data_IF_068985617749
#
_entry.id   IF_068985617749
#
_cell.length_a   1.000
_cell.length_b   1.000
_cell.length_c   1.000
_cell.angle_alpha   90.00
_cell.angle_beta   90.00
_cell.angle_gamma   90.00
#
_symmetry.space_group_name_H-M   'P 1'
#
loop_
_entity.id
_entity.type
_entity.pdbx_description
1 polymer ?
#
# COMPACT_ATOMS: atom_id res chain seq x y z
N UNK A 1 33.67 24.13 -26.05
CA UNK A 1 33.74 23.08 -26.36
C UNK A 1 33.30 22.68 -24.68
N UNK A 2 32.08 22.33 -24.20
CA UNK A 2 31.71 22.04 -22.81
C UNK A 2 30.87 20.44 -23.26
N UNK A 3 31.27 19.54 -22.64
CA UNK A 3 30.72 18.13 -22.82
C UNK A 3 29.54 18.25 -21.82
N UNK A 4 28.50 17.99 -22.58
CA UNK A 4 26.93 17.55 -21.64
C UNK A 4 27.32 16.00 -20.77
N UNK A 5 27.11 15.50 -19.69
CA UNK A 5 27.31 14.47 -19.40
C UNK A 5 25.86 13.94 -19.55
N UNK A 6 25.99 12.20 -20.01
CA UNK A 6 25.02 11.96 -20.67
C UNK A 6 24.22 11.17 -19.87
N UNK A 7 22.85 11.56 -19.82
CA UNK A 7 21.77 11.13 -18.85
C UNK A 7 21.60 9.67 -19.47
N UNK A 8 22.17 8.56 -19.38
CA UNK A 8 21.81 6.99 -18.98
C UNK A 8 22.65 6.67 -18.24
N UNK A 9 22.25 6.55 -17.21
CA UNK A 9 22.53 5.41 -15.76
C UNK A 9 21.22 5.22 -15.09
N UNK A 10 20.84 3.74 -15.48
CA UNK A 10 19.36 3.13 -15.12
C UNK A 10 19.29 3.40 -13.50
N UNK A 11 18.84 3.64 -12.60
CA UNK A 11 18.74 3.65 -11.64
C UNK A 11 18.20 2.20 -11.27
N UNK A 12 18.38 1.62 -10.08
CA UNK A 12 18.63 0.04 -9.75
C UNK A 12 17.62 -0.15 -8.92
N UNK A 13 16.59 0.39 -9.49
CA UNK A 13 15.17 0.07 -8.51
C UNK A 13 14.42 -0.15 -9.55
N UNK A 14 14.37 -0.32 -10.33
CA UNK A 14 13.13 -0.28 -11.74
C UNK A 14 13.15 -1.79 -11.57
N UNK A 15 11.79 -2.65 -11.98
CA UNK A 15 11.47 -3.89 -11.48
C UNK A 15 11.81 -4.38 -13.09
N UNK A 16 13.29 -4.19 -13.52
CA UNK A 16 14.02 -5.47 -14.13
C UNK A 16 13.46 -7.09 -13.68
N UNK A 17 12.39 -7.81 -14.30
CA UNK A 17 12.53 -9.18 -14.57
C UNK A 17 13.46 -9.99 -13.65
N UNK A 18 13.09 -10.24 -12.70
CA UNK A 18 13.06 -11.59 -11.74
C UNK A 18 12.44 -12.83 -12.82
N UNK A 19 12.90 -13.38 -13.99
CA UNK A 19 12.38 -14.30 -14.51
C UNK A 19 12.84 -15.70 -13.77
N UNK A 20 12.03 -16.17 -13.49
CA UNK A 20 12.64 -17.75 -12.34
C UNK A 20 11.32 -18.74 -12.78
N UNK A 21 11.98 -19.95 -13.32
CA UNK A 21 11.11 -21.42 -13.86
C UNK A 21 9.59 -21.46 -13.52
N UNK A 22 9.20 -21.60 -15.02
CA UNK A 22 7.59 -22.27 -15.11
C UNK A 22 6.76 -20.89 -15.70
N UNK A 23 7.36 -19.65 -16.40
CA UNK A 23 6.75 -19.18 -16.98
C UNK A 23 5.57 -18.33 -16.93
N UNK A 24 5.41 -18.17 -15.70
CA UNK A 24 4.31 -16.91 -14.65
C UNK A 24 5.21 -16.39 -14.04
N UNK A 25 5.25 -14.90 -14.38
CA UNK A 25 5.57 -13.83 -13.52
C UNK A 25 4.92 -13.96 -11.96
N UNK A 26 6.41 -13.47 -11.25
CA UNK A 26 6.01 -13.92 -9.70
C UNK A 26 4.63 -12.88 -9.48
N UNK A 27 3.93 -13.79 -8.74
CA UNK A 27 2.75 -13.07 -7.90
C UNK A 27 3.50 -12.01 -6.81
N UNK A 28 3.90 -10.85 -7.43
CA UNK A 28 3.78 -9.60 -6.95
C UNK A 28 2.05 -8.84 -5.99
N UNK A 29 2.36 -8.61 -4.62
CA UNK A 29 1.40 -7.99 -4.01
C UNK A 29 1.66 -7.02 -3.57
N UNK A 30 0.70 -6.10 -3.01
CA UNK A 30 1.18 -4.73 -2.82
C UNK A 30 0.41 -4.42 -1.47
N UNK A 31 1.01 -2.97 -0.60
CA UNK A 31 0.40 -2.55 0.51
C UNK A 31 -1.09 -2.08 0.09
N UNK A 32 -1.42 -2.20 -0.70
CA UNK A 32 -2.78 -1.53 -0.84
C UNK A 32 -3.59 -2.69 -0.79
N UNK A 33 -3.57 -4.24 -1.50
CA UNK A 33 -3.85 -5.87 -1.12
C UNK A 33 -3.87 -5.54 0.01
N UNK A 34 -2.65 -5.59 0.96
CA UNK A 34 -2.79 -5.86 2.52
C UNK A 34 -4.06 -5.29 3.26
N UNK A 35 -4.28 -3.44 2.84
CA UNK A 35 -4.84 -2.49 3.45
C UNK A 35 -6.28 -3.32 2.89
N UNK A 36 -6.24 -4.06 1.61
CA UNK A 36 -7.97 -4.29 1.10
C UNK A 36 -8.26 -5.65 2.03
N UNK A 37 -7.01 -6.77 1.84
CA UNK A 37 -7.43 -7.96 2.86
C UNK A 37 -8.03 -7.23 4.14
N UNK A 38 -7.74 -6.60 5.09
CA UNK A 38 -8.07 -6.30 6.08
C UNK A 38 -9.58 -5.96 6.17
N UNK A 39 -10.00 -5.32 4.99
CA UNK A 39 -11.51 -5.07 4.74
C UNK A 39 -12.55 -6.15 4.46
N UNK A 40 -11.90 -7.00 3.22
CA UNK A 40 -12.62 -7.79 3.19
C UNK A 40 -11.73 -9.00 1.84
N UNK A 41 -10.84 -9.78 2.41
CA UNK A 41 -10.04 -10.79 1.70
C UNK A 41 -10.42 -11.35 0.09
N UNK A 42 -11.98 -11.69 0.08
CA UNK A 42 -12.29 -11.94 -1.10
C UNK A 42 -12.28 -10.85 -2.48
N UNK A 43 -12.53 -8.73 -1.68
CA UNK A 43 -11.82 -8.21 -2.65
C UNK A 43 -10.45 -8.37 -3.01
N UNK A 44 -9.62 -8.81 -2.80
CA UNK A 44 -8.16 -8.96 -3.02
C UNK A 44 -8.26 -10.00 -3.91
N UNK A 45 -8.85 -10.97 -3.35
CA UNK A 45 -8.99 -12.64 -4.75
C UNK A 45 -9.97 -12.26 -6.04
N UNK A 46 -11.00 -11.31 -5.72
CA UNK A 46 -11.56 -11.28 -6.61
C UNK A 46 -10.62 -10.15 -7.84
N UNK A 47 -10.28 -9.34 -7.20
CA UNK A 47 -9.47 -8.26 -7.96
C UNK A 47 -7.64 -8.65 -9.05
N UNK A 48 -7.81 -9.78 -8.21
CA UNK A 48 -6.52 -10.45 -8.48
C UNK A 48 -6.91 -11.28 -9.70
N UNK A 49 -7.84 -12.03 -9.73
CA UNK A 49 -8.24 -13.17 -10.46
C UNK A 49 -8.64 -12.50 -11.56
N UNK A 50 -9.56 -11.82 -11.65
CA UNK A 50 -10.75 -11.48 -12.31
C UNK A 50 -10.11 -10.29 -13.34
N UNK A 51 -8.62 -9.60 -12.94
CA UNK A 51 -8.04 -8.56 -13.92
C UNK A 51 -8.98 -7.28 -13.72
N UNK A 52 -9.05 -7.38 -15.48
CA UNK A 52 -9.49 -6.45 -16.06
C UNK A 52 -11.19 -5.87 -16.12
N UNK A 53 -11.95 -6.85 -15.33
CA UNK A 53 -13.14 -6.88 -15.02
C UNK A 53 -13.77 -5.87 -13.84
N UNK A 54 -12.72 -5.20 -13.75
CA UNK A 54 -13.17 -4.01 -12.43
C UNK A 54 -14.16 -3.28 -12.38
N UNK A 55 -15.04 -3.35 -12.13
CA UNK A 55 -16.23 -2.16 -11.84
C UNK A 55 -15.41 -0.74 -11.31
N UNK A 56 -15.43 0.52 -11.90
CA UNK A 56 -14.79 1.16 -11.56
C UNK A 56 -15.62 2.28 -10.29
N UNK A 57 -15.62 2.28 -9.10
CA UNK A 57 -16.95 3.12 -8.63
C UNK A 57 -16.54 4.78 -8.45
N UNK A 58 -17.44 5.68 -8.56
CA UNK A 58 -17.27 6.84 -8.44
C UNK A 58 -16.48 7.30 -7.38
N UNK A 59 -16.18 6.99 -6.22
CA UNK A 59 -15.07 7.03 -4.84
C UNK A 59 -13.46 7.20 -5.64
N UNK A 60 -13.66 5.99 -6.17
CA UNK A 60 -12.24 5.50 -6.95
C UNK A 60 -12.26 6.63 -7.57
N UNK A 61 -12.64 6.74 -8.60
CA UNK A 61 -12.18 8.08 -9.79
C UNK A 61 -11.62 9.48 -9.58
N UNK A 62 -12.90 10.22 -8.24
CA UNK A 62 -12.32 11.00 -7.31
C UNK A 62 -11.12 10.78 -6.65
N UNK A 63 -10.83 9.98 -5.85
CA UNK A 63 -9.37 9.55 -5.69
C UNK A 63 -8.47 10.04 -6.69
N UNK A 64 -8.62 9.28 -7.88
CA UNK A 64 -7.57 9.43 -8.61
C UNK A 64 -7.44 10.59 -9.39
N UNK A 65 -8.47 10.84 -9.50
CA UNK A 65 -8.24 12.29 -10.32
C UNK A 65 -7.96 13.68 -9.34
N UNK A 66 -8.03 13.14 -7.80
CA UNK A 66 -7.42 13.87 -6.30
C UNK A 66 -6.00 13.69 -6.43
N UNK A 67 -5.77 12.53 -6.84
CA UNK A 67 -3.96 12.30 -6.83
C UNK A 67 -3.09 12.83 -7.56
N UNK A 68 -3.32 13.71 -8.70
CA UNK A 68 -2.16 13.54 -9.42
C UNK A 68 -2.33 14.77 -9.93
N UNK A 69 -3.31 16.06 -9.55
CA UNK A 69 -2.96 17.50 -9.31
C UNK A 69 -2.85 18.19 -8.29
N UNK A 70 -3.97 17.92 -6.95
CA UNK A 70 -4.25 18.52 -5.93
C UNK A 70 -3.21 17.89 -4.63
N UNK A 71 -3.40 16.60 -4.92
CA UNK A 71 -2.11 16.07 -3.48
C UNK A 71 -0.82 16.57 -3.41
N UNK A 72 -0.20 16.90 -4.95
CA UNK A 72 1.15 16.98 -5.19
C UNK A 72 1.44 18.76 -4.30
N UNK A 73 0.33 19.98 -4.53
CA UNK A 73 0.34 20.87 -3.78
C UNK A 73 -0.09 21.14 -2.22
N UNK A 74 -0.60 20.03 -2.01
CA UNK A 74 -1.43 19.94 -0.70
C UNK A 74 -0.22 19.32 0.45
N UNK A 75 0.13 18.23 -0.26
CA UNK A 75 1.11 17.48 0.42
C UNK A 75 2.60 18.81 0.88
N UNK A 76 3.08 19.19 0.30
CA UNK A 76 4.27 20.42 0.56
C UNK A 76 3.58 21.38 1.23
N UNK A 77 2.17 22.04 1.87
CA UNK A 77 2.17 22.90 2.48
C UNK A 77 2.41 22.04 3.88
N UNK A 78 1.61 20.78 4.37
CA UNK A 78 1.35 19.99 5.29
C UNK A 78 2.33 19.29 5.99
N UNK A 79 3.74 19.45 4.89
CA UNK A 79 5.09 18.90 6.01
C UNK A 79 5.59 19.96 7.00
N UNK A 80 5.14 21.50 6.67
CA UNK A 80 5.42 21.91 8.89
C UNK A 80 4.91 21.26 9.92
N UNK A 81 3.78 20.28 9.98
CA UNK A 81 3.25 19.45 10.92
C UNK A 81 3.90 17.90 10.83
N UNK A 82 4.61 17.78 9.97
CA UNK A 82 5.21 16.59 9.96
C UNK A 82 6.42 16.77 10.85
N UNK A 83 7.07 15.34 11.53
CA UNK A 83 8.81 15.62 11.95
C UNK A 83 9.60 16.33 10.97
N UNK A 84 10.36 16.61 11.43
CA UNK A 84 11.90 16.93 10.54
C UNK A 84 12.52 15.47 10.20
N UNK A 85 13.44 16.10 8.72
CA UNK A 85 13.92 14.87 8.37
C UNK A 85 14.13 15.06 6.90
N UNK A 86 14.76 14.55 6.19
CA UNK A 86 14.84 14.77 4.82
C UNK A 86 13.51 13.41 4.19
N UNK A 87 12.93 14.42 3.32
CA UNK A 87 11.75 14.15 2.21
C UNK A 87 11.54 13.25 1.42
N UNK A 88 11.59 12.13 1.13
CA UNK A 88 11.56 11.61 0.59
C UNK A 88 10.42 10.91 -0.64
N UNK A 89 9.70 11.45 -1.71
CA UNK A 89 8.16 11.33 -2.10
C UNK A 89 8.25 10.03 -3.00
N UNK A 90 7.21 9.26 -2.47
CA UNK A 90 7.17 8.62 -3.96
C UNK A 90 7.65 7.32 -3.96
N UNK A 91 8.88 7.31 -3.18
CA UNK A 91 9.92 6.01 -2.94
C UNK A 91 9.27 4.67 -3.38
N UNK A 92 9.60 4.36 -4.45
CA UNK A 92 9.34 2.61 -4.69
C UNK A 92 10.02 1.55 -3.90
N UNK A 93 9.36 0.82 -2.92
CA UNK A 93 9.76 -0.62 -2.21
C UNK A 93 9.08 -1.83 -2.58
N UNK A 94 10.05 -2.50 -2.40
CA UNK A 94 9.73 -3.98 -3.12
C UNK A 94 10.49 -4.96 -2.45
N UNK A 95 9.79 -6.24 -2.23
CA UNK A 95 10.50 -7.31 -1.15
C UNK A 95 10.54 -8.21 -2.33
N UNK A 96 11.56 -8.80 -2.84
CA UNK A 96 11.53 -10.19 -3.64
C UNK A 96 10.61 -11.55 -3.01
N UNK A 97 11.45 -11.84 -1.36
CA UNK A 97 11.11 -13.30 -0.73
C UNK A 97 9.92 -13.07 -0.33
N UNK A 98 9.64 -11.67 0.08
CA UNK A 98 8.30 -11.40 0.86
C UNK A 98 7.03 -11.54 -0.42
N UNK A 99 7.14 -11.29 -1.56
CA UNK A 99 6.58 -11.33 -2.68
C UNK A 99 5.62 -9.78 -2.60
N UNK A 100 6.20 -8.66 -1.78
CA UNK A 100 5.36 -7.31 -1.72
C UNK A 100 6.37 -6.24 -2.11
N UNK A 101 5.40 -5.46 -2.57
CA UNK A 101 5.48 -3.79 -3.11
C UNK A 101 4.60 -2.96 -2.48
N UNK A 102 5.16 -1.30 -2.42
CA UNK A 102 4.75 -0.66 -1.63
C UNK A 102 5.11 0.86 -2.72
N UNK A 103 4.58 1.78 -2.32
CA UNK A 103 4.59 3.19 -2.70
C UNK A 103 4.05 4.13 -1.70
N UNK A 104 4.74 4.09 -0.57
CA UNK A 104 4.21 5.38 0.28
C UNK A 104 4.08 6.35 -0.58
N UNK A 105 3.27 7.13 0.35
CA UNK A 105 3.13 8.78 -0.44
C UNK A 105 4.55 9.74 0.15
N UNK A 106 4.98 9.05 1.39
CA UNK A 106 5.95 9.83 1.36
C UNK A 106 6.75 9.31 2.24
N UNK A 107 8.51 9.07 2.45
CA UNK A 107 8.81 8.88 3.43
C UNK A 107 9.51 9.86 4.26
N UNK A 108 9.38 10.06 5.68
CA UNK A 108 10.68 10.95 6.33
C UNK A 108 12.01 10.01 6.74
N UNK A 109 12.88 10.43 6.37
CA UNK A 109 14.30 10.04 7.29
C UNK A 109 14.95 11.01 8.31
N UNK A 110 14.39 11.06 9.31
CA UNK A 110 14.80 11.18 10.58
C UNK A 110 16.03 10.79 11.26
N UNK A 111 16.75 11.60 12.19
CA UNK A 111 18.37 11.11 12.55
C UNK A 111 18.32 9.69 13.15
N UNK A 112 17.07 9.27 13.34
CA UNK A 112 17.13 7.59 14.21
C UNK A 112 16.12 6.85 13.45
N UNK A 113 15.57 6.77 12.44
CA UNK A 113 14.00 6.46 11.94
C UNK A 113 13.57 6.60 10.65
N UNK A 114 12.96 5.99 9.90
CA UNK A 114 12.19 5.92 9.08
C UNK A 114 11.48 6.04 9.00
N UNK A 115 10.24 7.41 8.63
CA UNK A 115 8.81 7.21 8.85
C UNK A 115 8.07 7.07 8.05
N UNK A 116 7.47 6.14 7.61
CA UNK A 116 6.61 5.99 6.06
C UNK A 116 5.17 6.69 6.48
N UNK A 117 5.00 7.84 5.52
CA UNK A 117 3.35 8.28 5.51
C UNK A 117 2.77 8.28 4.84
N UNK A 118 1.11 7.81 4.85
CA UNK A 118 -0.06 8.19 3.84
C UNK A 118 -1.03 9.02 4.13
N UNK A 119 -0.86 9.84 3.12
CA UNK A 119 -2.39 10.95 3.54
C UNK A 119 -3.54 10.43 3.26
N UNK A 120 -4.54 10.91 3.55
CA UNK A 120 -5.62 10.46 3.54
C UNK A 120 -6.73 11.39 3.20
N UNK A 121 -7.29 11.42 2.11
CA UNK A 121 -8.54 12.57 1.95
C UNK A 121 -9.59 12.28 2.43
N UNK A 122 -9.81 11.58 3.92
CA UNK A 122 -11.00 11.10 4.65
C UNK A 122 -10.27 11.35 6.37
N UNK A 123 -11.88 11.75 6.91
CA UNK A 123 -12.01 12.38 7.95
C UNK A 123 -11.87 10.72 9.14
N UNK A 124 -12.30 10.02 8.39
CA UNK A 124 -11.90 8.63 9.00
C UNK A 124 -10.79 7.57 8.69
N UNK A 125 -10.15 7.71 9.75
CA UNK A 125 -8.58 7.19 9.76
C UNK A 125 -8.23 5.92 10.62
N UNK A 126 -8.86 5.78 11.17
CA UNK A 126 -8.93 4.99 12.28
C UNK A 126 -8.72 3.30 11.99
N UNK A 127 -9.59 2.97 11.15
CA UNK A 127 -9.84 1.57 10.79
C UNK A 127 -8.14 0.61 10.41
N UNK A 128 -8.16 -0.37 11.06
CA UNK A 128 -7.15 -1.71 10.39
C UNK A 128 -6.89 -1.33 9.65
N UNK A 129 -7.21 -1.39 8.54
CA UNK A 129 -6.69 -1.43 7.47
C UNK A 129 -5.87 -0.69 6.76
N UNK A 130 -5.97 0.73 7.55
CA UNK A 130 -5.42 1.79 7.54
C UNK A 130 -4.24 1.48 8.36
N UNK A 131 -3.81 1.14 9.43
CA UNK A 131 -2.45 0.75 10.35
C UNK A 131 -1.80 -0.11 9.44
N UNK A 132 -2.94 -1.03 8.84
CA UNK A 132 -1.91 -2.61 8.21
C UNK A 132 -1.24 -1.83 7.02
N UNK A 133 -1.75 -0.86 6.09
CA UNK A 133 -1.11 -0.32 5.14
C UNK A 133 -0.07 0.04 5.92
N UNK A 134 0.19 1.03 6.83
CA UNK A 134 0.79 1.48 7.16
C UNK A 134 2.23 0.51 7.70
N UNK A 135 1.77 -0.59 8.08
CA UNK A 135 3.04 -1.42 8.44
C UNK A 135 3.55 -2.13 7.94
N UNK A 136 2.92 -2.12 6.38
CA UNK A 136 3.04 -2.93 4.83
C UNK A 136 4.29 -1.88 5.04
N UNK A 137 4.12 -0.68 4.64
CA UNK A 137 5.22 0.12 4.12
C UNK A 137 6.67 0.01 5.43
N UNK A 138 6.64 -0.24 6.35
CA UNK A 138 7.18 -0.14 7.52
C UNK A 138 8.10 -1.50 6.89
N UNK A 139 7.55 -2.55 7.05
CA UNK A 139 7.91 -3.84 6.80
C UNK A 139 8.93 -3.81 5.43
N UNK A 140 8.39 -3.49 4.08
CA UNK A 140 9.06 -3.25 3.54
C UNK A 140 10.36 -2.38 3.54
N UNK A 141 10.60 -1.36 4.67
CA UNK A 141 11.60 -0.04 4.70
C UNK A 141 12.42 -1.26 5.86
N UNK A 142 11.86 -1.98 6.46
CA UNK A 142 12.71 -2.80 7.85
C UNK A 142 13.62 -3.82 6.54
N UNK A 143 13.03 -4.40 5.78
CA UNK A 143 13.90 -5.37 5.31
C UNK A 143 14.66 -4.91 4.38
N UNK A 144 15.00 -3.53 3.77
CA UNK A 144 15.97 -2.63 3.13
C UNK A 144 16.89 -2.26 4.34
N UNK A 145 17.09 -2.73 5.16
CA UNK A 145 17.92 -2.55 6.81
C UNK A 145 17.59 -1.43 7.27
N UNK A 146 16.61 -0.25 6.30
CA UNK A 146 16.12 0.84 7.29
C UNK A 146 15.75 0.71 8.68
N UNK A 147 15.85 1.87 9.85
CA UNK A 147 15.07 1.23 11.35
C UNK A 147 14.40 1.95 10.92
N UNK A 148 12.86 1.34 11.04
CA UNK A 148 11.18 2.19 11.62
C UNK A 148 10.84 1.47 12.86
N UNK A 149 10.44 2.25 14.16
CA UNK A 149 9.65 2.33 14.92
C UNK A 149 7.77 2.74 14.88
N UNK A 150 7.74 3.06 13.71
CA UNK A 150 5.84 3.91 13.40
C UNK A 150 5.87 4.05 11.97
N UNK A 151 4.55 4.27 11.79
CA UNK A 151 4.55 5.23 10.42
C UNK A 151 3.45 6.21 11.05
N UNK A 152 2.73 7.34 9.73
CA UNK A 152 2.12 8.16 10.05
C UNK A 152 0.85 8.02 9.05
N UNK A 153 -0.34 7.72 9.68
CA UNK A 153 -1.60 8.41 8.52
C UNK A 153 -1.94 9.79 8.70
N UNK A 154 -1.40 10.62 7.73
CA UNK A 154 -1.95 12.23 7.65
C UNK A 154 -3.94 12.09 6.98
N UNK A 155 -4.99 12.93 8.01
CA UNK A 155 -5.85 13.36 7.29
C UNK A 155 -5.85 14.33 6.50
N UNK A 156 -6.01 14.53 5.39
CA UNK A 156 -6.13 16.00 4.71
C UNK A 156 -6.82 16.77 5.35
N UNK A 157 -8.66 16.38 5.57
CA UNK A 157 -9.52 17.09 6.09
C UNK A 157 -9.71 17.60 7.35
N UNK A 158 -9.19 16.79 8.50
CA UNK A 158 -8.93 17.17 9.58
C UNK A 158 -7.32 18.03 10.14
N UNK A 159 -6.31 17.83 8.87
CA UNK A 159 -5.26 18.62 9.01
C UNK A 159 -4.74 17.53 10.30
N UNK A 160 -4.49 16.69 10.77
CA UNK A 160 -4.02 15.60 11.65
C UNK A 160 -3.74 14.74 11.50
N UNK A 161 -2.64 14.00 11.81
CA UNK A 161 -1.57 13.33 11.95
C UNK A 161 -2.10 12.29 13.12
N UNK A 162 -2.18 11.06 12.72
CA UNK A 162 -1.85 9.60 13.36
C UNK A 162 -0.75 9.50 13.40
N UNK A 163 0.20 8.59 14.17
CA UNK A 163 1.07 7.78 14.42
C UNK A 163 0.50 6.16 14.85
N UNK A 164 1.02 5.48 14.06
CA UNK A 164 1.08 4.08 14.06
C UNK A 164 2.46 3.33 14.60
N UNK A 165 2.32 2.42 15.46
CA UNK A 165 3.73 1.98 16.19
C UNK A 165 3.39 0.84 15.76
N UNK A 166 5.18 0.53 15.11
CA UNK A 166 5.29 -0.52 14.56
C UNK A 166 5.59 -1.49 15.50
N UNK A 167 4.83 -2.73 15.92
CA UNK A 167 5.72 -3.59 16.51
C UNK A 167 5.52 -5.18 16.01
N UNK A 168 6.51 -6.11 16.59
CA UNK A 168 6.91 -6.98 15.84
C UNK A 168 5.47 -8.06 15.58
N UNK A 169 4.63 -7.77 16.18
CA UNK A 169 2.98 -8.16 16.23
C UNK A 169 2.43 -7.94 14.95
N UNK A 170 2.11 -6.18 14.78
CA UNK A 170 1.37 -6.05 13.78
C UNK A 170 2.67 -6.42 12.28
N UNK A 171 3.80 -6.41 12.15
CA UNK A 171 4.48 -6.95 11.51
C UNK A 171 4.60 -8.15 10.85
N UNK A 172 4.38 -8.90 11.94
CA UNK A 172 4.16 -10.46 11.53
C UNK A 172 2.89 -10.47 11.20
N UNK A 173 1.92 -9.84 11.79
CA UNK A 173 0.44 -9.90 10.96
C UNK A 173 0.63 -9.23 9.40
N UNK A 174 1.25 -8.46 9.17
CA UNK A 174 1.06 -8.38 7.53
C UNK A 174 2.12 -9.41 6.81
N UNK A 175 3.13 -10.62 7.51
CA UNK A 175 3.63 -11.75 6.64
C UNK A 175 2.83 -12.41 6.74
N UNK A 176 2.03 -12.82 7.97
CA UNK A 176 0.67 -13.54 7.90
C UNK A 176 -0.10 -13.79 6.84
N UNK A 177 -0.73 -12.17 6.97
CA UNK A 177 -1.65 -11.81 5.38
C UNK A 177 -0.69 -11.65 4.11
N UNK A 178 0.04 -11.72 3.74
CA UNK A 178 0.84 -11.91 2.82
C UNK A 178 0.97 -12.97 2.12
N UNK A 179 1.55 -14.04 3.04
CA UNK A 179 1.44 -15.74 2.99
C UNK A 179 0.12 -16.04 2.64
N UNK A 180 -0.96 -15.15 3.68
CA UNK A 180 -2.61 -16.17 2.76
C UNK A 180 -3.12 -15.80 1.31
N UNK A 181 -2.58 -14.47 1.39
CA UNK A 181 -2.90 -14.06 -0.02
C UNK A 181 -1.99 -15.11 -0.84
N UNK A 182 -1.17 -14.63 -0.81
CA UNK A 182 -0.57 -16.20 -2.18
C UNK A 182 -0.90 -17.52 -2.04
N UNK A 183 -1.35 -17.86 -0.93
CA UNK A 183 -1.70 -19.55 -0.67
C UNK A 183 -3.40 -19.32 -0.79
N UNK A 184 -4.15 -18.55 -1.54
CA UNK A 184 -5.57 -18.45 -1.62
C UNK A 184 -5.35 -17.90 -3.25
N UNK A 185 -4.77 -17.07 -3.85
CA UNK A 185 -4.34 -16.87 -4.92
C UNK A 185 -4.11 -17.90 -5.83
N UNK A 186 -2.71 -18.65 -5.34
CA UNK A 186 -2.43 -19.78 -6.09
C UNK A 186 -2.72 -21.09 -6.08
N UNK A 187 -3.67 -21.17 -5.34
CA UNK A 187 -4.87 -22.13 -5.19
C UNK A 187 -6.22 -21.95 -5.98
N UNK A 188 -6.35 -20.81 -6.16
CA UNK A 188 -7.60 -20.23 -7.04
C UNK A 188 -8.40 -20.34 -6.02
N UNK A 189 -8.37 -20.32 -4.56
CA UNK A 189 -9.72 -20.76 -3.64
C UNK A 189 -9.85 -19.72 -3.04
N UNK A 190 -11.24 -19.35 -3.09
CA UNK A 190 -12.27 -18.37 -2.74
C UNK A 190 -11.85 -18.11 -0.78
N UNK A 191 -11.04 -16.69 -0.56
CA UNK A 191 -11.01 -16.78 0.86
C UNK A 191 -12.23 -16.33 1.56
N UNK A 192 -12.68 -16.98 3.09
CA UNK A 192 -13.80 -16.46 4.04
C UNK A 192 -14.41 -14.86 3.68
N UNK A 193 -15.84 -14.47 3.33
CA UNK A 193 -15.89 -13.20 3.36
C UNK A 193 -15.63 -12.85 4.67
N UNK A 194 -15.38 -11.11 4.43
CA UNK A 194 -15.48 -10.35 5.96
C UNK A 194 -16.84 -10.57 6.56
N UNK A 195 -16.23 -10.39 7.86
CA UNK A 195 -17.57 -10.57 9.32
C UNK A 195 -18.45 -9.40 9.30
N UNK A 196 -18.26 -7.92 8.88
CA UNK A 196 -18.80 -6.91 8.54
C UNK A 196 -19.72 -6.74 7.14
N UNK A 197 -21.06 -7.34 7.25
CA UNK A 197 -21.91 -7.24 6.40
C UNK A 197 -22.22 -6.13 6.16
N UNK A 198 -22.08 -5.03 6.65
CA UNK A 198 -22.46 -3.52 6.20
C UNK A 198 -21.16 -3.05 4.97
N UNK A 199 -20.11 -3.88 4.77
CA UNK A 199 -19.26 -3.48 3.53
C UNK A 199 -19.87 -4.26 2.20
N UNK A 200 -20.38 -5.21 2.59
CA UNK A 200 -20.75 -5.68 1.00
C UNK A 200 -21.73 -4.85 0.62
N UNK A 201 -22.98 -4.43 1.21
CA UNK A 201 -23.91 -2.91 0.32
C UNK A 201 -23.36 -2.50 -0.71
N UNK A 202 -22.19 -1.83 -0.39
CA UNK A 202 -21.25 -0.93 -1.61
C UNK A 202 -20.23 -1.88 -2.21
N UNK A 203 -19.96 -2.83 -1.87
CA UNK A 203 -19.24 -4.21 -2.51
C UNK A 203 -19.39 -4.14 -3.86
N UNK A 204 -18.19 -3.72 -5.06
CA UNK A 204 -18.08 -3.81 -6.21
C UNK A 204 -18.36 -5.49 -6.92
N UNK A 205 -18.05 -6.16 -5.87
CA UNK A 205 -17.86 -7.79 -6.18
C UNK A 205 -19.36 -8.49 -5.48
N UNK A 206 -19.94 -7.46 -4.77
CA UNK A 206 -21.68 -8.32 -4.23
C UNK A 206 -22.22 -9.11 -5.35
N UNK A 207 -22.34 -8.88 -6.28
CA UNK A 207 -22.99 -9.46 -7.44
C UNK A 207 -22.29 -10.57 -7.99
N UNK A 208 -21.14 -10.55 -7.91
CA UNK A 208 -20.38 -12.11 -7.57
C UNK A 208 -19.93 -13.23 -6.24
N UNK A 209 -20.10 -12.15 -5.75
CA UNK A 209 -19.85 -13.04 -4.32
C UNK A 209 -20.78 -13.92 -3.81
N UNK A 210 -22.28 -13.16 -4.19
CA UNK A 210 -23.95 -13.64 -4.04
C UNK A 210 -23.40 -14.63 -2.10
N UNK A 211 -22.96 -14.39 -1.58
CA UNK A 211 -22.81 -14.57 0.04
C UNK A 211 -23.50 -13.95 1.44
N UNK A 212 -24.44 -13.40 0.53
CA UNK A 212 -25.62 -11.95 1.48
C UNK A 212 -26.66 -12.01 0.69
N UNK A 213 -27.37 -12.92 1.64
CA UNK A 213 -29.21 -12.55 1.39
C UNK A 213 -29.56 -11.47 3.12
#
# INVERSE_FOLDING_TARGET
>A
MYATPSTDEPLANEPQALAIADGLDPLILTASDVKQWFVCARVVWYQRLLGTWRPTTYAMQVGDEMHTRQRARLRRRHLRTLPEGDYHMDMPLFDAELGLSGRPDLVIEAQHEHIPVDFKDSTNVQGKHVAMQIAAYGLLLIRQGRKVKRGIVYSLPRRRMREIRLDTHRLREVESVVQSMHTHLLAEQLPPPTTKRALCVSCEFRRYCNDVF
#
